data_IF_914500332355
#
_entry.id   IF_914500332355
#
_cell.length_a   1.000
_cell.length_b   1.000
_cell.length_c   1.000
_cell.angle_alpha   90.00
_cell.angle_beta   90.00
_cell.angle_gamma   90.00
#
_symmetry.space_group_name_H-M   'P 1'
#
loop_
_entity.id
_entity.type
_entity.pdbx_description
1 polymer ?
#
# COMPACT_ATOMS: atom_id res chain seq x y z
N UNK A 1 -4.29 -19.72 18.05
CA UNK A 1 -4.92 -18.36 17.71
C UNK A 1 -3.29 -17.51 16.44
N UNK A 2 -3.20 -18.39 15.18
CA UNK A 2 -1.80 -18.08 14.23
C UNK A 2 -1.92 -16.26 14.04
N UNK A 3 -1.32 -15.54 14.60
CA UNK A 3 -1.18 -14.16 14.45
C UNK A 3 -0.42 -14.14 12.84
N UNK A 4 -1.25 -14.47 11.97
CA UNK A 4 -0.67 -14.44 10.71
C UNK A 4 -0.06 -12.42 10.34
N UNK A 5 1.45 -12.40 10.75
CA UNK A 5 1.96 -11.30 10.55
C UNK A 5 1.70 -10.80 8.53
N UNK A 6 0.47 -10.02 8.79
CA UNK A 6 0.47 -9.15 7.44
C UNK A 6 1.19 -8.26 7.31
N UNK A 7 2.30 -8.37 6.72
CA UNK A 7 3.42 -7.30 6.50
C UNK A 7 2.56 -6.23 5.56
N UNK A 8 2.10 -4.87 6.00
CA UNK A 8 1.12 -3.95 5.47
C UNK A 8 1.82 -3.23 4.33
N UNK A 9 1.47 -3.66 3.05
CA UNK A 9 1.85 -3.21 1.95
C UNK A 9 1.97 -1.94 1.88
N UNK A 10 2.55 -0.93 2.20
CA UNK A 10 2.39 1.02 2.14
C UNK A 10 2.78 1.44 1.36
N UNK A 11 2.15 2.30 0.81
CA UNK A 11 2.61 3.36 -0.35
C UNK A 11 4.13 3.73 -0.15
N UNK A 12 5.07 3.95 -0.57
CA UNK A 12 6.15 4.21 -0.67
C UNK A 12 6.43 6.04 -1.03
N UNK A 13 5.40 6.61 -1.25
CA UNK A 13 5.32 8.14 -1.50
C UNK A 13 4.62 8.40 0.04
N UNK A 14 3.00 8.03 -0.20
CA UNK A 14 2.28 8.84 1.27
C UNK A 14 2.44 7.80 2.59
N UNK A 15 3.08 6.51 2.65
CA UNK A 15 2.85 5.96 3.38
C UNK A 15 1.96 5.26 3.80
N UNK A 16 0.73 5.45 3.35
CA UNK A 16 -0.72 4.97 3.46
C UNK A 16 -0.86 3.70 3.50
N UNK A 17 -1.56 2.47 4.46
CA UNK A 17 -1.28 1.17 4.03
C UNK A 17 -2.92 0.68 2.99
N UNK A 18 -2.30 -0.89 2.62
CA UNK A 18 -3.39 -0.96 1.65
C UNK A 18 -5.09 -0.62 2.21
N UNK A 19 -5.41 -0.57 3.24
CA UNK A 19 -6.26 -0.58 3.85
C UNK A 19 -6.61 0.76 4.15
N UNK A 20 -6.07 1.50 3.83
CA UNK A 20 -6.79 3.07 3.88
C UNK A 20 -6.92 3.75 2.52
N UNK A 21 -6.47 3.03 1.46
CA UNK A 21 -6.62 3.65 0.15
C UNK A 21 -7.59 2.70 -0.63
N UNK A 22 -7.94 3.13 -1.99
CA UNK A 22 -8.92 2.56 -2.67
C UNK A 22 -8.36 0.85 -3.34
N UNK A 23 -7.22 1.82 -3.73
CA UNK A 23 -5.96 1.01 -4.53
C UNK A 23 -4.84 1.50 -4.61
N UNK A 24 -3.92 0.24 -4.32
CA UNK A 24 -2.57 -0.27 -4.33
C UNK A 24 -2.02 -0.65 -4.85
N UNK A 25 -1.26 -0.04 -5.65
CA UNK A 25 -0.81 -0.77 -6.96
C UNK A 25 0.64 -0.83 -6.53
N UNK A 26 1.35 -2.54 -6.97
CA UNK A 26 2.22 -3.09 -6.99
C UNK A 26 3.04 -3.21 -8.18
N UNK A 27 4.26 -2.36 -7.72
CA UNK A 27 5.37 -2.22 -9.47
C UNK A 27 6.23 -3.08 -9.08
N UNK A 28 7.39 -2.67 -10.24
CA UNK A 28 8.91 -3.27 -9.59
C UNK A 28 9.38 -3.13 -8.42
N UNK A 29 9.37 -3.64 -7.45
CA UNK A 29 9.23 -3.16 -5.76
C UNK A 29 8.99 -2.16 -4.99
N UNK A 30 8.51 -1.41 -5.75
CA UNK A 30 7.08 -0.21 -5.61
C UNK A 30 6.11 -0.39 -5.38
N UNK A 31 5.23 0.01 -4.11
CA UNK A 31 4.31 0.03 -3.95
C UNK A 31 3.69 1.87 -4.37
N UNK A 32 2.71 1.78 -4.80
CA UNK A 32 2.09 3.03 -5.05
C UNK A 32 0.55 3.22 -5.16
N UNK A 33 -0.03 4.34 -4.47
CA UNK A 33 -1.86 4.26 -4.27
C UNK A 33 -2.47 5.32 -5.64
N UNK A 34 -3.28 4.61 -5.64
CA UNK A 34 -4.22 5.79 -6.16
C UNK A 34 -4.24 7.38 -5.77
N UNK A 35 -4.60 7.49 -4.83
CA UNK A 35 -4.65 9.13 -4.19
C UNK A 35 -2.75 9.70 -4.87
N UNK A 36 -1.93 9.08 -4.53
CA UNK A 36 -0.37 9.27 -5.46
C UNK A 36 -0.41 9.58 -6.80
N UNK A 37 -1.25 8.90 -7.46
CA UNK A 37 -1.27 8.81 -8.80
C UNK A 37 -2.50 9.95 -9.41
N UNK A 38 -3.31 10.26 -8.79
CA UNK A 38 -3.88 11.41 -8.95
C UNK A 38 -3.44 12.68 -8.47
N UNK A 39 -2.62 13.30 -7.31
CA UNK A 39 -1.80 14.26 -7.39
C UNK A 39 -1.21 14.90 -8.17
#
# INVERSE_FOLDING_TARGET
MTTKSKVPYRCSFCGKSQEQVRKLIAGQGVYICDECINL
#
